data_IF_526785596857
#
_entry.id   IF_526785596857
#
_cell.length_a   1.000
_cell.length_b   1.000
_cell.length_c   1.000
_cell.angle_alpha   90.00
_cell.angle_beta   90.00
_cell.angle_gamma   90.00
#
_symmetry.space_group_name_H-M   'P 1'
#
loop_
_entity.id
_entity.type
_entity.pdbx_description
1 polymer ?
#
# COMPACT_ATOMS: atom_id res chain seq x y z
N UNK A 1 -40.24 -5.40 -8.00
CA UNK A 1 -38.81 -6.17 -7.75
C UNK A 1 -37.62 -5.42 -7.55
N UNK A 2 -37.81 -5.12 -5.95
CA UNK A 2 -36.17 -4.39 -5.32
C UNK A 2 -34.91 -5.15 -5.50
N UNK A 3 -34.13 -4.22 -5.79
CA UNK A 3 -32.81 -4.92 -5.97
C UNK A 3 -32.68 -4.93 -4.61
N UNK A 4 -32.12 -6.04 -3.82
CA UNK A 4 -31.41 -6.28 -2.95
C UNK A 4 -30.14 -6.03 -3.29
N UNK A 5 -29.74 -4.42 -2.22
CA UNK A 5 -28.85 -3.77 -2.21
C UNK A 5 -28.24 -4.79 -0.82
N UNK A 6 -26.95 -5.38 -1.32
CA UNK A 6 -26.70 -6.05 -0.66
C UNK A 6 -25.67 -5.17 0.54
N UNK A 7 -26.04 -5.53 1.81
CA UNK A 7 -25.80 -4.77 2.54
C UNK A 7 -24.14 -4.84 3.16
N UNK A 8 -23.36 -4.05 2.85
CA UNK A 8 -21.81 -4.69 3.67
C UNK A 8 -21.97 -5.16 4.76
N UNK A 9 -21.78 -6.28 4.70
CA UNK A 9 -21.77 -7.52 6.41
C UNK A 9 -20.42 -6.72 7.31
N UNK A 10 -21.26 -5.96 8.17
CA UNK A 10 -20.12 -5.54 9.37
C UNK A 10 -19.33 -6.26 10.00
N UNK A 11 -17.79 -6.09 9.87
CA UNK A 11 -16.31 -6.83 9.81
C UNK A 11 -16.76 -6.61 11.08
N UNK A 12 -16.54 -7.71 11.81
CA UNK A 12 -16.59 -8.18 13.71
C UNK A 12 -15.36 -7.31 13.92
N UNK A 13 -15.76 -6.26 15.14
CA UNK A 13 -14.90 -5.95 16.42
C UNK A 13 -13.49 -6.42 16.44
N UNK A 14 -12.35 -6.50 15.67
CA UNK A 14 -11.34 -7.90 16.06
C UNK A 14 -10.28 -8.09 14.53
N UNK A 15 -11.27 -8.23 13.17
CA UNK A 15 -10.30 -8.30 11.88
C UNK A 15 -10.22 -6.67 11.73
N UNK A 16 -9.29 -6.33 11.16
CA UNK A 16 -9.21 -4.94 10.87
C UNK A 16 -9.33 -5.22 9.38
N UNK A 17 -9.69 -4.79 8.48
CA UNK A 17 -10.13 -4.34 7.23
C UNK A 17 -9.08 -4.17 6.29
N UNK A 18 -8.57 -5.17 5.50
CA UNK A 18 -7.23 -5.59 4.65
C UNK A 18 -7.19 -4.35 3.68
N UNK A 19 -8.44 -3.77 3.37
CA UNK A 19 -8.43 -2.54 3.08
C UNK A 19 -7.70 -1.47 3.25
N UNK A 20 -8.27 -1.00 4.66
CA UNK A 20 -8.32 -0.10 5.18
C UNK A 20 -6.16 -0.22 5.82
N UNK A 21 -5.98 -1.58 6.37
CA UNK A 21 -4.95 -1.81 6.33
C UNK A 21 -3.60 -1.22 4.93
N UNK A 22 -4.09 -1.93 4.02
CA UNK A 22 -3.07 -1.39 2.37
C UNK A 22 -3.38 -0.07 2.25
N UNK A 23 -4.15 0.72 2.53
CA UNK A 23 -4.28 2.12 2.35
C UNK A 23 -3.26 2.89 3.57
N UNK A 24 -3.40 2.29 4.85
CA UNK A 24 -2.28 2.65 6.04
C UNK A 24 -0.89 2.82 5.70
N UNK A 25 -1.08 1.67 5.28
CA UNK A 25 0.75 0.81 4.22
C UNK A 25 1.52 2.45 3.39
N UNK A 26 0.69 3.07 2.60
CA UNK A 26 1.17 4.44 2.18
C UNK A 26 1.10 5.57 2.88
N UNK A 27 0.70 5.27 3.78
CA UNK A 27 0.63 7.18 4.56
C UNK A 27 1.57 7.32 5.35
N UNK A 28 2.34 6.44 5.78
CA UNK A 28 3.56 7.02 6.46
C UNK A 28 4.72 6.18 5.30
N UNK A 29 4.05 5.92 4.36
CA UNK A 29 5.57 5.15 3.23
C UNK A 29 6.10 4.19 3.53
N UNK A 30 7.45 4.19 3.95
CA UNK A 30 8.36 2.95 4.61
C UNK A 30 8.07 2.47 6.17
N UNK A 31 7.43 3.07 6.95
CA UNK A 31 6.99 3.39 7.88
C UNK A 31 5.68 2.41 8.58
N UNK A 32 4.72 2.96 7.44
CA UNK A 32 3.42 2.68 7.55
C UNK A 32 3.12 0.87 6.91
N UNK A 33 4.45 0.82 5.72
CA UNK A 33 4.74 -0.54 5.16
C UNK A 33 5.26 -1.20 6.27
N UNK A 34 5.73 -0.98 6.64
CA UNK A 34 6.23 -1.57 7.83
C UNK A 34 5.62 -2.55 8.94
N UNK A 35 5.05 -1.58 9.58
CA UNK A 35 3.62 -1.70 10.91
C UNK A 35 2.98 -2.63 9.99
N UNK A 36 2.42 -2.29 8.70
CA UNK A 36 1.33 -3.12 8.26
C UNK A 36 1.54 -4.55 7.75
N UNK A 37 2.89 -4.39 7.46
CA UNK A 37 3.58 -6.06 7.22
C UNK A 37 3.95 -6.96 8.14
N UNK A 38 4.03 -6.22 9.30
CA UNK A 38 4.36 -6.85 10.57
C UNK A 38 2.74 -7.33 10.96
N UNK A 39 2.31 -6.65 11.34
CA UNK A 39 0.48 -7.45 11.86
C UNK A 39 -0.41 -7.86 11.18
N UNK A 40 -0.15 -7.78 9.83
CA UNK A 40 -1.32 -8.13 8.67
C UNK A 40 -0.64 -9.58 8.57
N UNK A 41 -1.22 -10.39 8.69
CA UNK A 41 -1.33 -11.75 8.10
C UNK A 41 -2.42 -12.24 6.45
N UNK A 42 -3.33 -11.11 6.26
CA UNK A 42 -3.93 -11.14 4.77
C UNK A 42 -2.88 -10.88 3.85
N UNK A 43 -2.88 -11.68 3.18
CA UNK A 43 -1.85 -11.47 1.20
C UNK A 43 -2.22 -10.33 0.65
N UNK A 44 -3.41 -9.38 0.83
CA UNK A 44 -3.87 -8.07 0.30
C UNK A 44 -3.25 -7.12 0.76
N UNK A 45 -2.93 -6.75 1.84
CA UNK A 45 -2.77 -5.67 2.83
C UNK A 45 -1.24 -6.09 3.02
N UNK A 46 -1.03 -7.85 2.92
CA UNK A 46 1.09 -7.82 2.96
C UNK A 46 1.31 -6.89 1.76
N UNK A 47 0.97 -7.55 0.27
CA UNK A 47 1.47 -6.86 -0.56
C UNK A 47 1.21 -5.70 -0.63
N UNK A 48 0.76 -4.58 -0.78
CA UNK A 48 0.51 -3.35 -0.53
C UNK A 48 1.42 -2.77 0.64
N UNK A 49 1.72 -3.38 1.76
CA UNK A 49 2.60 -3.04 2.21
C UNK A 49 4.08 -2.96 1.85
N UNK A 50 4.60 -4.11 1.46
CA UNK A 50 5.78 -4.91 0.93
C UNK A 50 5.75 -3.77 -0.30
N UNK A 51 4.96 -3.38 -0.98
CA UNK A 51 4.75 -2.52 -1.95
C UNK A 51 5.24 -0.65 -1.39
N UNK A 52 4.65 -0.53 -0.42
CA UNK A 52 5.19 0.56 -0.01
C UNK A 52 6.61 0.90 0.77
N UNK A 53 6.86 -0.35 1.69
CA UNK A 53 8.44 -1.00 1.88
C UNK A 53 9.31 -0.44 1.22
N UNK A 54 9.02 -0.65 -0.50
CA UNK A 54 10.07 -0.52 -1.41
C UNK A 54 9.88 0.91 -2.16
N UNK A 55 8.57 1.43 -2.18
CA UNK A 55 8.79 2.55 -2.55
C UNK A 55 9.81 3.40 -1.50
N UNK A 56 9.38 3.32 -0.36
CA UNK A 56 9.60 4.19 0.83
C UNK A 56 11.39 3.96 0.82
N UNK A 57 11.67 2.80 0.42
CA UNK A 57 13.48 2.57 0.21
C UNK A 57 13.52 3.12 -0.96
N UNK A 58 13.27 3.23 -2.09
CA UNK A 58 13.41 4.28 -3.03
C UNK A 58 13.59 5.68 -2.68
N UNK A 59 12.64 6.47 -1.74
CA UNK A 59 12.06 7.53 -1.78
C UNK A 59 13.71 7.65 -0.63
N UNK A 60 14.17 6.90 0.34
CA UNK A 60 14.90 7.29 1.23
C UNK A 60 16.08 7.64 0.70
N UNK A 61 16.38 6.69 -0.52
CA UNK A 61 17.93 6.80 -1.24
C UNK A 61 17.81 7.88 -2.73
N UNK A 62 16.70 8.02 -2.79
CA UNK A 62 16.52 9.49 -2.96
C UNK A 62 16.88 10.48 -2.46
N UNK A 63 16.33 10.78 -1.06
CA UNK A 63 16.78 11.76 -0.44
C UNK A 63 18.50 12.51 -0.25
N UNK A 64 18.93 11.19 -0.56
CA UNK A 64 20.48 11.17 -0.26
C UNK A 64 21.19 11.97 -1.93
N UNK A 65 20.63 12.27 -3.02
CA UNK A 65 20.99 13.00 -4.24
C UNK A 65 19.89 14.10 -4.15
N UNK A 66 20.99 15.32 -3.73
CA UNK A 66 20.85 16.51 -3.72
C UNK A 66 19.87 17.13 -5.02
N UNK A 67 19.18 18.55 -4.94
CA UNK A 67 18.44 18.82 -5.86
C UNK A 67 17.79 17.92 -6.87
N UNK A 68 18.22 16.59 -7.26
CA UNK A 68 17.13 16.00 -8.33
C UNK A 68 16.65 15.23 -7.28
N UNK A 69 17.08 14.32 -6.39
CA UNK A 69 16.45 13.33 -5.19
C UNK A 69 15.44 14.44 -4.66
N UNK A 70 15.67 15.36 -4.12
CA UNK A 70 14.52 16.42 -3.53
C UNK A 70 13.36 16.50 -4.52
N UNK A 71 13.33 17.01 -5.39
CA UNK A 71 12.48 17.29 -6.45
C UNK A 71 11.77 15.77 -7.14
N UNK A 72 12.44 14.44 -7.09
CA UNK A 72 11.57 13.39 -7.81
C UNK A 72 10.93 12.64 -6.40
N UNK A 73 11.72 12.45 -5.34
CA UNK A 73 10.96 12.16 -4.31
C UNK A 73 9.56 12.20 -3.62
N UNK A 74 8.89 13.39 -3.22
CA UNK A 74 8.01 13.91 -3.14
C UNK A 74 6.28 13.25 -4.28
N UNK A 75 6.88 13.35 -5.44
CA UNK A 75 6.23 12.66 -7.06
C UNK A 75 6.42 10.80 -6.75
N UNK A 76 7.70 10.48 -6.19
CA UNK A 76 7.41 9.13 -5.74
C UNK A 76 6.27 8.40 -4.82
N UNK A 77 6.13 9.82 -3.38
CA UNK A 77 5.29 9.24 -2.27
C UNK A 77 4.29 9.67 -3.03
N UNK A 78 3.67 10.43 -3.45
CA UNK A 78 2.20 10.72 -4.27
C UNK A 78 1.54 9.99 -4.99
N UNK A 79 2.84 9.02 -5.76
CA UNK A 79 2.63 8.31 -6.61
C UNK A 79 2.29 6.72 -5.74
N UNK A 80 2.94 6.43 -4.93
CA UNK A 80 2.37 5.61 -3.52
C UNK A 80 1.21 5.96 -3.34
N UNK A 81 1.20 6.88 -2.49
CA UNK A 81 -0.75 7.52 -2.36
C UNK A 81 -1.24 7.18 -3.30
N UNK A 82 -1.47 7.32 -4.04
CA UNK A 82 -1.99 7.24 -5.73
C UNK A 82 -2.90 5.85 -5.55
N UNK A 83 -1.30 5.10 -5.73
CA UNK A 83 -2.15 3.49 -5.59
C UNK A 83 -2.92 3.12 -4.75
N UNK A 84 -2.60 3.40 -3.41
CA UNK A 84 -3.21 2.94 -2.28
C UNK A 84 -4.34 3.55 -2.61
N UNK A 85 -4.86 4.62 -2.80
CA UNK A 85 -5.90 5.08 -2.70
C UNK A 85 -7.06 4.54 -3.86
N UNK A 86 -6.58 4.20 -5.27
CA UNK A 86 -6.82 3.86 -6.54
C UNK A 86 -7.04 2.35 -6.94
N UNK A 87 -6.22 1.65 -5.61
CA UNK A 87 -5.94 0.12 -6.21
C UNK A 87 -6.15 -0.56 -4.82
N UNK A 88 -5.73 -0.10 -3.83
CA UNK A 88 -5.58 -0.93 -2.43
C UNK A 88 -6.98 -0.82 -1.81
N UNK A 89 -7.82 0.54 -2.19
CA UNK A 89 -9.23 0.74 -1.80
C UNK A 89 -10.27 -0.22 -2.44
N UNK A 90 -9.88 0.09 -3.74
CA UNK A 90 -10.76 -0.90 -4.63
C UNK A 90 -10.58 -2.76 -4.18
N UNK A 91 -9.86 -3.11 -3.62
CA UNK A 91 -9.23 -4.76 -3.11
C UNK A 91 -8.25 -5.13 -4.40
N UNK A 92 -7.90 -3.90 -5.37
CA UNK A 92 -6.72 -4.87 -6.35
C UNK A 92 -5.35 -4.60 -5.87
N UNK A 93 -4.90 -5.71 -6.15
CA UNK A 93 -3.33 -5.92 -6.27
C UNK A 93 -2.43 -5.50 -7.74
N UNK A 94 -2.74 -4.48 -7.70
CA UNK A 94 -1.68 -3.31 -8.59
C UNK A 94 -0.55 -3.65 -8.63
N UNK A 95 -0.10 -4.64 -9.83
CA UNK A 95 1.83 -4.39 -9.46
C UNK A 95 2.32 -3.48 -10.29
N UNK A 96 2.63 -2.50 -9.81
CA UNK A 96 3.83 -1.51 -10.20
C UNK A 96 4.84 -1.93 -11.35
N UNK A 97 5.15 -1.24 -12.39
CA UNK A 97 6.09 -1.59 -13.43
C UNK A 97 7.69 -2.02 -12.33
N UNK A 98 8.52 -3.03 -13.13
CA UNK A 98 9.68 -3.33 -11.91
C UNK A 98 9.53 -3.09 -10.46
N UNK A 99 8.66 -2.74 -9.49
CA UNK A 99 8.70 -3.03 -8.27
C UNK A 99 7.12 -4.34 -7.58
N UNK A 100 5.94 -4.24 -8.57
CA UNK A 100 5.38 -5.27 -8.13
C UNK A 100 5.58 -6.56 -7.96
N UNK A 101 6.59 -6.83 -8.87
CA UNK A 101 7.30 -8.79 -8.84
C UNK A 101 7.63 -8.79 -7.44
N UNK A 102 8.06 -8.08 -7.24
CA UNK A 102 8.92 -7.95 -5.88
C UNK A 102 8.02 -7.93 -4.39
N UNK A 103 7.46 -7.24 -4.87
CA UNK A 103 6.17 -6.80 -3.68
C UNK A 103 5.56 -8.18 -3.80
N UNK A 104 4.65 -8.15 -4.60
CA UNK A 104 4.33 -10.13 -4.78
C UNK A 104 4.98 -11.30 -3.86
N UNK A 105 6.26 -10.99 -4.67
CA UNK A 105 7.24 -12.42 -4.14
C UNK A 105 7.44 -12.11 -2.82
N UNK A 106 7.46 -11.05 -1.92
CA UNK A 106 8.20 -10.91 -0.99
C UNK A 106 6.61 -10.37 0.45
N UNK A 107 5.84 -10.63 -0.45
CA UNK A 107 4.49 -10.53 0.80
C UNK A 107 4.30 -11.70 1.91
N UNK A 108 4.50 -12.91 1.25
CA UNK A 108 4.54 -13.92 2.11
C UNK A 108 2.95 -14.70 1.88
#
# INVERSE_FOLDING_TARGET
MAEEKKVPKAEAAGETDPKLLALLAYIFSWLGGLVVFLISKDKFARFHAMQSLILGAITLVLMFIPILGWIIAPFVWLYGIYVGIVYAYKGHMYKIPYIGEYAEKYAG
#
